data_IF_069528541790
#
_entry.id   IF_069528541790
#
_cell.length_a   1.000
_cell.length_b   1.000
_cell.length_c   1.000
_cell.angle_alpha   90.00
_cell.angle_beta   90.00
_cell.angle_gamma   90.00
#
_symmetry.space_group_name_H-M   'P 1'
#
loop_
_entity.id
_entity.type
_entity.pdbx_description
1 polymer ?
#
# COMPACT_ATOMS: atom_id res chain seq x y z
N UNK A 1 11.95 34.52 -23.30
CA UNK A 1 11.58 33.42 -23.32
C UNK A 1 12.80 32.82 -23.51
N UNK A 2 13.40 32.63 -21.95
CA UNK A 2 14.39 31.52 -21.51
C UNK A 2 14.18 30.29 -21.93
N UNK A 3 14.97 28.74 -22.65
CA UNK A 3 14.75 28.09 -23.34
C UNK A 3 14.88 27.16 -22.02
N UNK A 4 13.69 26.63 -21.62
CA UNK A 4 14.10 25.45 -20.70
C UNK A 4 15.00 24.38 -20.93
N UNK A 5 15.66 24.54 -20.04
CA UNK A 5 16.96 23.87 -19.99
C UNK A 5 16.24 22.58 -20.61
N UNK A 6 17.99 21.62 -20.69
CA UNK A 6 18.62 20.54 -21.56
C UNK A 6 17.48 19.27 -21.38
N UNK A 7 16.81 19.28 -20.31
CA UNK A 7 16.26 17.85 -19.42
C UNK A 7 14.70 18.37 -19.75
N UNK A 8 13.87 19.08 -20.43
CA UNK A 8 12.83 18.82 -20.78
C UNK A 8 12.20 18.26 -22.28
N UNK A 9 11.17 17.48 -22.04
CA UNK A 9 10.64 17.16 -23.07
C UNK A 9 10.14 18.12 -23.91
N UNK A 10 10.13 18.52 -25.26
CA UNK A 10 9.31 18.92 -25.99
C UNK A 10 7.78 19.02 -25.55
N UNK A 11 7.16 17.83 -25.16
CA UNK A 11 5.52 17.85 -25.02
C UNK A 11 5.39 18.71 -23.92
N UNK A 12 6.34 18.29 -22.60
CA UNK A 12 6.82 18.99 -21.39
C UNK A 12 6.41 21.18 -21.45
N UNK A 13 7.35 21.53 -22.58
CA UNK A 13 7.32 22.76 -23.50
C UNK A 13 5.82 23.22 -23.63
N UNK A 14 5.80 22.18 -24.68
CA UNK A 14 4.16 22.84 -25.39
C UNK A 14 3.32 22.79 -24.14
N UNK A 15 3.07 21.94 -23.20
CA UNK A 15 2.34 22.18 -22.03
C UNK A 15 2.51 23.19 -21.42
N UNK A 16 4.19 23.66 -20.95
CA UNK A 16 4.36 24.64 -20.10
C UNK A 16 3.69 26.22 -20.94
N UNK A 17 3.75 26.45 -22.72
CA UNK A 17 3.12 27.23 -22.80
C UNK A 17 1.49 27.36 -22.87
N UNK A 18 0.68 26.44 -22.67
CA UNK A 18 -0.40 26.05 -23.02
C UNK A 18 -0.66 26.66 -21.35
N UNK A 19 0.06 26.29 -20.32
CA UNK A 19 -0.21 26.65 -18.59
C UNK A 19 -0.16 28.21 -18.69
N UNK A 20 0.92 28.82 -19.29
CA UNK A 20 1.05 30.15 -19.43
C UNK A 20 0.00 30.84 -20.21
N UNK A 21 -0.13 30.49 -21.19
CA UNK A 21 -1.42 31.14 -21.84
C UNK A 21 -2.49 31.16 -21.26
N UNK A 22 -3.08 30.00 -20.00
CA UNK A 22 -3.91 30.04 -19.22
C UNK A 22 -3.42 30.84 -17.96
N UNK A 23 -2.74 31.44 -17.76
CA UNK A 23 -2.60 32.05 -16.78
C UNK A 23 -2.54 33.72 -17.36
N UNK A 24 -2.10 33.58 -18.68
CA UNK A 24 -2.03 34.72 -19.00
C UNK A 24 -3.60 35.45 -19.47
N UNK A 25 -4.61 34.55 -20.13
CA UNK A 25 -5.89 34.69 -19.85
C UNK A 25 -6.72 35.03 -18.61
N UNK A 26 -6.45 34.39 -17.49
CA UNK A 26 -7.13 34.49 -16.31
C UNK A 26 -6.78 35.91 -15.66
N UNK A 27 -5.36 36.13 -15.77
CA UNK A 27 -5.27 37.83 -15.56
C UNK A 27 -6.29 38.82 -16.44
N UNK A 28 -6.17 38.56 -17.62
CA UNK A 28 -7.16 39.54 -18.74
C UNK A 28 -8.27 39.19 -17.98
N UNK A 29 -8.60 37.87 -18.05
CA UNK A 29 -10.11 37.88 -17.21
C UNK A 29 -10.29 38.99 -16.28
N UNK A 30 -9.82 38.77 -14.90
CA UNK A 30 -9.43 39.45 -13.70
C UNK A 30 -9.71 40.88 -14.18
N UNK A 31 -8.81 40.87 -15.01
CA UNK A 31 -8.73 43.00 -15.68
C UNK A 31 -10.16 43.60 -15.49
N UNK A 32 -10.67 42.55 -16.81
CA UNK A 32 -12.03 42.99 -16.86
C UNK A 32 -13.79 42.13 -16.41
N UNK A 33 -13.09 41.89 -15.32
CA UNK A 33 -14.00 40.72 -14.37
C UNK A 33 -14.58 40.00 -15.33
N UNK A 34 -14.40 39.54 -16.11
CA UNK A 34 -14.61 38.21 -16.86
C UNK A 34 -14.81 37.07 -16.35
N UNK A 35 -15.74 36.38 -16.69
CA UNK A 35 -15.78 34.63 -16.17
C UNK A 35 -14.93 33.92 -16.52
N UNK A 36 -14.42 33.57 -15.52
CA UNK A 36 -13.20 32.57 -15.75
C UNK A 36 -13.39 30.88 -15.53
N UNK A 37 -13.25 30.22 -16.38
CA UNK A 37 -13.86 28.98 -17.07
C UNK A 37 -12.59 28.07 -16.34
N UNK A 38 -13.24 26.94 -15.49
CA UNK A 38 -12.14 26.24 -14.81
C UNK A 38 -11.59 25.11 -15.49
N UNK A 39 -9.97 25.44 -15.78
CA UNK A 39 -9.43 24.56 -16.68
C UNK A 39 -8.87 23.16 -15.84
N UNK A 40 -9.21 22.18 -16.94
CA UNK A 40 -8.79 20.58 -15.64
C UNK A 40 -6.94 20.17 -16.66
N UNK A 41 -6.04 20.81 -15.94
CA UNK A 41 -4.62 20.39 -16.06
C UNK A 41 -4.36 18.81 -16.44
N UNK A 42 -5.22 18.04 -15.35
CA UNK A 42 -4.74 16.58 -15.73
C UNK A 42 -5.14 16.05 -16.96
N UNK A 43 -6.40 16.64 -17.63
CA UNK A 43 -6.68 16.60 -19.28
C UNK A 43 -5.80 16.63 -19.73
N UNK A 44 -5.13 17.97 -19.58
CA UNK A 44 -3.74 18.71 -20.86
C UNK A 44 -2.51 17.41 -20.28
N UNK A 45 -2.32 17.31 -19.28
CA UNK A 45 -1.31 16.48 -19.29
C UNK A 45 -1.48 14.66 -20.05
N UNK A 46 -2.61 14.30 -19.69
CA UNK A 46 -2.85 12.74 -20.30
C UNK A 46 -2.82 12.94 -21.82
N UNK A 47 -3.38 14.17 -22.62
CA UNK A 47 -2.97 14.28 -24.11
C UNK A 47 -1.79 14.60 -24.44
N UNK A 48 -1.18 15.27 -23.75
CA UNK A 48 0.35 15.22 -24.60
C UNK A 48 0.91 14.10 -23.81
N UNK A 49 0.89 13.11 -23.35
CA UNK A 49 1.18 12.14 -22.55
C UNK A 49 2.27 12.43 -21.67
N UNK A 50 2.16 13.29 -21.00
CA UNK A 50 3.71 13.98 -19.96
C UNK A 50 4.09 12.87 -19.21
N UNK A 51 5.44 12.83 -18.90
CA UNK A 51 5.95 12.04 -18.47
C UNK A 51 6.34 12.31 -16.61
N UNK A 52 6.25 10.93 -15.90
CA UNK A 52 6.32 11.97 -14.23
C UNK A 52 6.82 12.75 -14.01
N UNK A 53 8.11 12.52 -14.37
CA UNK A 53 9.35 13.04 -14.20
C UNK A 53 9.39 14.65 -14.77
N UNK A 54 8.84 14.78 -15.64
CA UNK A 54 8.68 16.20 -16.62
C UNK A 54 7.52 16.97 -15.64
N UNK A 55 6.18 16.06 -15.26
CA UNK A 55 5.36 16.92 -14.14
C UNK A 55 5.92 17.21 -13.27
N UNK A 56 7.07 16.35 -13.17
CA UNK A 56 7.72 17.58 -11.42
C UNK A 56 8.58 18.59 -11.70
N UNK A 57 9.24 18.28 -12.84
CA UNK A 57 9.72 19.66 -13.31
C UNK A 57 8.87 20.60 -13.57
N UNK A 58 7.65 20.63 -14.08
CA UNK A 58 6.78 21.69 -14.32
C UNK A 58 6.57 22.41 -12.86
N UNK A 59 5.77 21.39 -12.30
CA UNK A 59 5.32 21.84 -10.57
C UNK A 59 6.77 22.95 -10.30
N UNK A 60 7.50 22.34 -10.40
CA UNK A 60 8.76 23.57 -9.79
C UNK A 60 8.54 24.64 -10.42
N UNK A 61 8.97 24.69 -11.75
CA UNK A 61 8.41 25.81 -12.74
C UNK A 61 8.02 26.80 -12.17
N UNK A 62 6.70 26.35 -12.29
CA UNK A 62 4.93 27.57 -11.78
C UNK A 62 5.64 27.78 -9.99
N UNK A 63 6.26 26.80 -9.54
CA UNK A 63 6.14 27.30 -8.06
C UNK A 63 7.02 28.32 -7.48
N UNK A 64 7.90 29.08 -8.74
CA UNK A 64 8.50 30.31 -8.51
C UNK A 64 7.58 31.38 -8.82
N UNK A 65 6.61 31.24 -9.68
CA UNK A 65 5.75 32.09 -9.80
C UNK A 65 4.48 32.26 -8.81
N UNK A 66 4.34 30.73 -8.35
CA UNK A 66 3.82 31.16 -7.22
C UNK A 66 4.27 31.82 -5.83
N UNK A 67 5.60 31.50 -5.78
CA UNK A 67 5.97 31.97 -4.46
C UNK A 67 6.29 33.52 -5.31
N UNK A 68 6.57 34.03 -6.36
CA UNK A 68 6.51 35.57 -6.16
C UNK A 68 5.25 35.93 -6.42
N UNK A 69 3.95 35.56 -6.28
CA UNK A 69 2.98 36.03 -6.28
C UNK A 69 2.57 35.82 -4.75
N UNK A 70 3.00 35.15 -3.88
CA UNK A 70 2.72 35.33 -2.72
C UNK A 70 3.56 36.50 -2.09
N UNK A 71 4.67 36.41 -2.03
CA UNK A 71 5.52 37.30 -1.50
C UNK A 71 5.01 39.09 -2.26
N UNK A 72 4.63 39.16 -3.18
CA UNK A 72 3.63 40.32 -3.67
C UNK A 72 2.09 40.93 -2.67
N UNK A 73 1.68 39.47 -2.40
CA UNK A 73 0.31 39.62 -1.62
C UNK A 73 1.05 39.95 0.19
N UNK A 74 1.95 39.55 0.29
CA UNK A 74 2.53 39.86 1.71
C UNK A 74 3.20 41.36 1.87
N UNK A 75 3.57 42.00 0.63
CA UNK A 75 4.31 43.23 0.60
C UNK A 75 6.19 42.91 1.25
N UNK A 76 6.29 42.06 0.63
CA UNK A 76 7.68 41.35 1.46
C UNK A 76 8.23 42.07 0.52
N UNK A 77 8.13 42.57 -1.01
CA UNK A 77 8.79 42.89 -1.99
C UNK A 77 8.63 44.30 -2.65
N UNK A 78 9.17 45.45 -2.63
CA UNK A 78 8.66 46.60 -3.19
C UNK A 78 8.15 46.80 -4.87
N UNK A 79 9.10 45.58 -5.43
CA UNK A 79 9.30 46.23 -7.27
C UNK A 79 8.26 44.46 -7.55
N UNK A 80 7.95 44.00 -6.67
CA UNK A 80 6.58 42.75 -6.98
C UNK A 80 5.40 43.37 -6.81
N UNK A 81 5.00 44.54 -5.83
CA UNK A 81 4.15 44.96 -5.25
C UNK A 81 3.05 46.19 -5.94
N UNK A 82 4.78 47.07 -7.00
CA UNK A 82 4.50 47.52 -8.09
C UNK A 82 4.32 46.85 -9.59
N UNK A 83 4.72 45.79 -9.40
CA UNK A 83 4.31 44.48 -11.13
C UNK A 83 3.25 44.45 -11.02
N UNK A 84 1.91 44.03 -9.41
CA UNK A 84 1.01 43.48 -9.72
C UNK A 84 0.04 44.43 -9.30
N UNK A 85 0.16 45.79 -9.22
CA UNK A 85 -0.90 46.71 -9.10
C UNK A 85 -1.99 47.33 -9.95
N UNK A 86 -1.94 46.76 -10.99
CA UNK A 86 -2.65 46.65 -12.11
C UNK A 86 -3.94 45.53 -11.21
N UNK A 87 -3.78 44.91 -10.56
CA UNK A 87 -4.78 43.99 -9.85
C UNK A 87 -4.76 44.45 -8.50
N UNK A 88 -6.44 44.39 -8.30
CA UNK A 88 -6.70 44.67 -6.70
C UNK A 88 -6.01 43.15 -5.82
N UNK A 89 -5.72 43.43 -4.69
CA UNK A 89 -5.57 43.04 -3.30
C UNK A 89 -6.55 41.19 -3.55
N UNK A 90 -7.97 41.32 -3.98
CA UNK A 90 -8.83 40.58 -3.56
C UNK A 90 -8.29 39.54 -5.06
N UNK A 91 -8.02 40.45 -5.92
CA UNK A 91 -7.79 39.78 -7.70
C UNK A 91 -6.17 38.71 -7.26
N UNK A 92 -5.54 39.52 -6.83
CA UNK A 92 -4.30 38.92 -6.30
C UNK A 92 -4.40 37.51 -5.90
N UNK A 93 -5.41 37.45 -5.03
CA UNK A 93 -5.16 36.31 -4.15
C UNK A 93 -5.68 35.44 -4.90
N UNK A 94 -6.48 34.99 -5.99
CA UNK A 94 -7.32 34.73 -6.59
C UNK A 94 -6.34 33.73 -7.72
N UNK A 95 -6.09 35.13 -8.69
CA UNK A 95 -4.43 35.00 -9.18
C UNK A 95 -3.34 33.41 -8.47
N UNK A 96 -2.90 33.94 -7.21
CA UNK A 96 -2.37 32.74 -6.40
C UNK A 96 -2.83 32.06 -6.27
N UNK A 97 -4.05 31.97 -5.77
CA UNK A 97 -4.69 30.46 -5.66
C UNK A 97 -4.79 29.82 -6.86
N UNK A 98 -5.02 30.31 -8.55
CA UNK A 98 -5.29 29.54 -9.34
C UNK A 98 -3.47 29.07 -9.54
N UNK A 99 -2.95 29.60 -9.90
CA UNK A 99 -1.68 29.09 -9.85
C UNK A 99 -0.94 28.05 -8.74
N UNK A 100 -1.64 28.02 -7.69
CA UNK A 100 -1.41 27.08 -6.58
C UNK A 100 -1.99 25.69 -6.97
N UNK A 101 -3.29 26.41 -7.44
CA UNK A 101 -3.92 24.51 -7.94
C UNK A 101 -3.26 23.98 -9.49
N UNK A 102 -2.58 24.74 -10.08
CA UNK A 102 -1.91 24.20 -11.56
C UNK A 102 -0.77 23.73 -10.87
N UNK A 103 0.15 23.88 -9.84
CA UNK A 103 1.06 23.46 -8.79
C UNK A 103 0.81 21.98 -8.18
N UNK A 104 -0.28 21.99 -7.63
CA UNK A 104 -1.18 21.01 -7.08
C UNK A 104 -1.39 20.02 -8.11
N UNK A 105 -1.69 19.94 -9.24
CA UNK A 105 -2.31 19.02 -9.95
C UNK A 105 -1.28 18.66 -10.84
N UNK A 106 0.04 19.21 -10.90
CA UNK A 106 1.04 19.12 -11.55
C UNK A 106 1.96 18.18 -10.46
N UNK A 107 2.08 18.31 -9.16
CA UNK A 107 2.62 17.67 -8.24
C UNK A 107 1.64 15.92 -8.01
N UNK A 108 0.65 16.15 -7.85
CA UNK A 108 -0.40 14.90 -8.07
C UNK A 108 -0.52 13.92 -9.21
N UNK A 109 -0.01 14.79 -10.42
CA UNK A 109 0.16 13.71 -11.65
C UNK A 109 1.48 12.93 -11.69
N UNK A 110 2.33 14.01 -10.97
CA UNK A 110 3.76 13.32 -10.76
C UNK A 110 3.92 12.02 -9.91
N UNK A 111 2.88 11.76 -9.02
CA UNK A 111 2.96 10.77 -7.70
C UNK A 111 2.63 9.27 -8.72
N UNK A 112 3.73 8.64 -8.12
CA UNK A 112 3.98 6.83 -8.61
C UNK A 112 2.74 6.17 -7.86
N UNK A 113 2.20 6.24 -8.70
CA UNK A 113 1.00 5.26 -8.32
C UNK A 113 1.34 3.80 -8.83
N UNK A 114 2.29 3.29 -8.66
CA UNK A 114 2.55 1.51 -8.83
C UNK A 114 1.21 1.12 -8.57
N UNK A 115 0.78 0.61 -9.52
CA UNK A 115 -0.55 -0.66 -9.68
C UNK A 115 0.14 -1.83 -8.72
N UNK A 116 -0.20 -2.52 -7.57
CA UNK A 116 0.10 -3.45 -7.07
C UNK A 116 -0.26 -4.42 -8.05
N UNK A 117 1.07 -4.93 -8.40
CA UNK A 117 1.10 -6.75 -8.97
C UNK A 117 0.20 -7.77 -8.28
N UNK A 118 -0.44 -8.32 -8.32
CA UNK A 118 -1.57 -9.47 -7.73
C UNK A 118 -0.59 -10.48 -7.63
N UNK A 119 -0.43 -11.18 -6.02
CA UNK A 119 0.71 -11.51 -5.92
C UNK A 119 0.50 -13.40 -6.76
N UNK A 120 1.17 -14.38 -6.95
CA UNK A 120 0.75 -15.49 -7.03
C UNK A 120 0.90 -16.20 -5.91
N UNK A 121 -0.16 -17.12 -5.59
CA UNK A 121 -0.37 -17.97 -4.23
C UNK A 121 1.63 -18.47 -3.91
N UNK A 122 2.01 -18.94 -4.98
CA UNK A 122 3.60 -19.45 -4.75
C UNK A 122 4.50 -18.19 -4.13
N UNK A 123 4.08 -17.11 -4.85
CA UNK A 123 4.94 -15.79 -4.22
C UNK A 123 4.61 -15.71 -2.66
N UNK A 124 3.41 -15.88 -2.31
CA UNK A 124 2.65 -15.40 -1.15
C UNK A 124 3.65 -16.23 -0.03
N UNK A 125 3.28 -17.42 0.00
CA UNK A 125 4.03 -18.53 0.41
C UNK A 125 5.22 -18.85 0.64
N UNK A 126 6.32 -18.33 -0.36
CA UNK A 126 7.59 -18.43 -0.55
C UNK A 126 8.19 -18.68 0.21
N UNK A 127 8.44 -16.91 1.80
CA UNK A 127 9.50 -16.69 2.25
C UNK A 127 8.50 -17.63 3.87
N UNK A 128 7.61 -18.38 4.15
CA UNK A 128 7.15 -19.16 5.01
C UNK A 128 8.31 -20.08 5.69
N UNK A 129 8.37 -20.43 6.62
CA UNK A 129 9.12 -21.38 7.50
C UNK A 129 8.98 -22.11 7.91
N UNK A 130 8.90 -23.75 7.35
CA UNK A 130 8.05 -25.12 8.04
C UNK A 130 9.54 -26.09 7.85
N UNK A 131 8.43 -26.61 8.35
CA UNK A 131 9.65 -28.14 8.34
C UNK A 131 8.94 -29.86 7.36
N UNK A 132 9.81 -29.57 6.70
CA UNK A 132 8.78 -30.52 5.75
C UNK A 132 8.52 -31.86 6.37
N UNK A 133 9.11 -32.97 7.50
CA UNK A 133 8.84 -33.86 7.49
C UNK A 133 9.52 -34.02 9.02
N UNK A 134 8.66 -34.44 10.12
CA UNK A 134 8.93 -35.30 11.02
C UNK A 134 7.96 -36.43 11.60
N UNK A 135 9.26 -37.64 12.47
CA UNK A 135 9.25 -38.52 12.87
C UNK A 135 8.99 -38.80 14.57
N UNK A 136 7.55 -39.28 14.85
CA UNK A 136 7.18 -39.47 15.88
C UNK A 136 7.41 -41.02 16.39
N UNK A 137 8.67 -41.25 16.52
CA UNK A 137 9.11 -42.81 16.89
C UNK A 137 8.75 -43.58 15.24
N UNK A 138 7.53 -44.27 15.31
CA UNK A 138 6.44 -45.12 14.01
C UNK A 138 5.95 -44.31 12.99
N UNK A 139 5.44 -42.86 13.98
CA UNK A 139 4.83 -42.58 12.65
C UNK A 139 5.34 -41.50 11.87
N UNK A 140 5.68 -41.25 11.00
CA UNK A 140 5.97 -39.66 9.98
C UNK A 140 5.11 -39.00 9.55
N UNK A 141 5.21 -37.75 9.90
CA UNK A 141 4.43 -36.63 9.76
C UNK A 141 4.70 -35.68 8.39
N UNK A 142 4.17 -35.84 7.40
CA UNK A 142 4.77 -34.92 6.41
C UNK A 142 3.81 -33.37 6.35
N UNK A 143 4.38 -32.61 6.18
CA UNK A 143 3.93 -31.37 6.54
C UNK A 143 3.03 -30.99 4.89
N UNK A 144 1.99 -30.88 5.05
CA UNK A 144 1.51 -30.10 4.08
C UNK A 144 1.75 -28.92 3.03
N UNK A 145 1.52 -29.00 1.57
CA UNK A 145 1.86 -27.92 1.09
C UNK A 145 1.48 -26.50 1.44
N UNK A 146 2.50 -25.06 1.42
CA UNK A 146 1.54 -23.93 2.43
C UNK A 146 1.16 -23.52 1.26
N UNK A 147 1.11 -23.84 0.13
CA UNK A 147 -0.13 -23.08 -0.57
C UNK A 147 -1.61 -23.73 -0.36
N UNK A 148 -1.94 -24.51 0.16
CA UNK A 148 -3.14 -25.08 0.73
C UNK A 148 -3.92 -24.12 2.08
N UNK A 149 -2.53 -23.43 2.46
CA UNK A 149 -3.15 -22.39 3.49
C UNK A 149 -3.66 -21.02 2.70
N UNK A 150 -3.54 -20.72 1.76
CA UNK A 150 -4.26 -20.18 0.89
C UNK A 150 -5.97 -19.99 0.93
N UNK A 151 -6.14 -21.61 0.42
CA UNK A 151 -7.58 -22.12 -0.11
C UNK A 151 -8.43 -22.68 1.31
N UNK A 152 -7.84 -22.56 2.50
CA UNK A 152 -8.47 -23.21 3.63
C UNK A 152 -8.84 -22.16 4.38
N UNK A 153 -9.81 -22.42 5.55
CA UNK A 153 -11.16 -22.17 6.40
C UNK A 153 -10.18 -22.09 7.57
N UNK A 154 -9.43 -23.34 8.12
CA UNK A 154 -8.80 -24.20 9.11
C UNK A 154 -7.42 -24.93 8.79
N UNK A 155 -6.71 -24.98 9.63
CA UNK A 155 -5.88 -25.79 9.60
C UNK A 155 -4.79 -25.91 11.44
N UNK A 156 -4.13 -27.42 11.31
CA UNK A 156 -3.73 -27.21 12.44
C UNK A 156 -1.54 -27.10 12.37
N UNK A 157 -1.11 -26.97 12.71
CA UNK A 157 0.18 -26.67 12.87
C UNK A 157 0.67 -27.05 14.41
N UNK A 158 2.09 -27.64 14.63
CA UNK A 158 2.85 -28.36 15.66
C UNK A 158 3.97 -27.82 15.64
N UNK A 159 4.90 -26.79 16.45
CA UNK A 159 6.10 -26.61 16.82
C UNK A 159 6.74 -27.89 17.53
N UNK A 160 7.91 -28.72 17.03
CA UNK A 160 8.69 -29.72 17.42
C UNK A 160 9.70 -28.95 18.51
N UNK A 161 9.83 -28.30 18.63
CA UNK A 161 11.00 -27.38 19.66
C UNK A 161 10.48 -27.23 21.09
N UNK A 162 9.18 -26.21 20.68
CA UNK A 162 8.46 -25.82 21.84
C UNK A 162 7.54 -26.83 22.37
N UNK A 163 7.06 -27.80 21.62
CA UNK A 163 5.46 -28.61 21.76
C UNK A 163 4.52 -27.68 21.85
N UNK A 164 4.63 -27.10 21.18
CA UNK A 164 3.09 -26.20 20.75
C UNK A 164 2.49 -26.32 19.68
N UNK A 165 0.84 -26.59 19.81
CA UNK A 165 0.03 -27.31 18.96
C UNK A 165 -0.72 -25.72 18.62
N UNK A 166 -0.90 -25.05 17.51
CA UNK A 166 -1.50 -23.77 16.72
C UNK A 166 -2.58 -24.67 16.19
N UNK A 167 -4.07 -23.90 16.54
CA UNK A 167 -5.23 -24.24 15.67
C UNK A 167 -5.54 -22.86 15.14
N UNK A 168 -5.47 -22.65 13.71
CA UNK A 168 -5.77 -21.31 13.24
C UNK A 168 -7.17 -21.91 12.65
N UNK A 169 -7.90 -20.56 12.39
CA UNK A 169 -8.88 -19.96 11.98
C UNK A 169 -9.52 -19.05 11.22
N UNK A 170 -9.54 -19.16 10.27
CA UNK A 170 -10.45 -17.44 9.65
C UNK A 170 -11.82 -17.15 8.95
N UNK A 171 -11.98 -16.33 9.19
CA UNK A 171 -13.60 -16.21 8.60
C UNK A 171 -13.46 -15.90 7.01
N UNK A 172 -12.28 -15.18 6.86
CA UNK A 172 -11.99 -15.02 5.38
C UNK A 172 -10.69 -15.44 4.67
N UNK A 173 -9.76 -14.90 4.15
CA UNK A 173 -8.74 -15.92 3.76
C UNK A 173 -7.25 -15.58 4.24
N UNK A 174 -6.87 -16.46 4.70
CA UNK A 174 -5.13 -16.56 5.21
C UNK A 174 -4.29 -15.81 4.42
N UNK A 175 -3.63 -14.61 4.80
CA UNK A 175 -2.39 -14.19 4.02
C UNK A 175 -1.31 -14.27 5.00
N UNK A 176 0.18 -14.44 4.07
CA UNK A 176 1.53 -14.34 4.55
C UNK A 176 2.44 -13.30 4.23
N UNK A 177 2.95 -12.77 5.54
CA UNK A 177 3.64 -11.90 5.29
C UNK A 177 5.09 -12.06 5.87
N UNK A 178 6.44 -12.47 5.25
CA UNK A 178 7.35 -12.77 5.52
C UNK A 178 7.01 -14.71 6.14
N UNK A 179 7.57 -14.45 7.31
CA UNK A 179 7.35 -15.79 7.85
C UNK A 179 6.08 -15.51 8.69
N UNK A 180 5.61 -14.98 9.14
CA UNK A 180 4.13 -14.46 9.76
C UNK A 180 2.56 -14.55 8.73
N UNK A 181 1.48 -15.58 9.32
CA UNK A 181 0.42 -15.51 8.94
C UNK A 181 -0.48 -14.62 9.46
N UNK A 182 -1.33 -13.92 8.66
CA UNK A 182 -2.17 -13.23 8.75
C UNK A 182 -3.17 -13.09 8.28
N UNK A 183 -4.77 -12.73 8.97
CA UNK A 183 -6.20 -12.81 8.55
C UNK A 183 -6.41 -14.15 9.46
N UNK A 184 -5.97 -14.50 10.78
CA UNK A 184 -6.22 -15.42 11.39
C UNK A 184 -7.51 -14.80 12.73
N UNK A 185 -8.50 -15.24 13.13
CA UNK A 185 -9.20 -14.86 13.52
C UNK A 185 -8.76 -15.36 15.26
N UNK A 186 -8.60 -14.47 15.97
CA UNK A 186 -7.92 -13.98 17.48
C UNK A 186 -8.40 -14.75 18.31
N UNK A 187 -10.36 -14.66 18.28
CA UNK A 187 -10.94 -15.60 19.34
C UNK A 187 -11.20 -16.83 18.60
N UNK A 188 -11.23 -17.12 17.82
CA UNK A 188 -11.12 -18.93 17.44
C UNK A 188 -9.74 -19.66 17.18
N UNK A 189 -8.79 -18.78 16.75
CA UNK A 189 -7.36 -19.47 16.90
C UNK A 189 -6.72 -19.81 18.25
N UNK A 190 -6.14 -20.55 18.37
CA UNK A 190 -5.60 -20.84 19.78
C UNK A 190 -3.79 -21.57 19.84
N UNK A 191 -3.45 -22.07 20.64
CA UNK A 191 -2.20 -22.74 20.95
C UNK A 191 -1.75 -23.41 22.58
N UNK A 192 -1.82 -24.49 22.41
CA UNK A 192 -1.76 -25.51 23.50
C UNK A 192 -0.50 -26.25 23.18
N UNK A 193 0.10 -26.52 24.45
CA UNK A 193 1.79 -27.09 24.73
C UNK A 193 0.94 -28.46 24.53
N UNK A 194 0.98 -29.54 23.54
CA UNK A 194 1.36 -31.11 24.18
C UNK A 194 2.69 -31.04 24.51
N UNK A 195 2.63 -31.95 25.76
CA UNK A 195 3.82 -32.23 26.15
C UNK A 195 3.63 -34.15 25.81
N UNK A 196 4.03 -34.79 26.74
CA UNK A 196 4.39 -36.29 26.17
C UNK A 196 3.27 -37.14 25.52
N UNK A 197 2.15 -36.76 25.36
CA UNK A 197 1.01 -37.04 24.89
C UNK A 197 1.22 -36.21 23.03
N UNK A 198 2.16 -35.98 22.82
CA UNK A 198 2.45 -35.58 21.11
C UNK A 198 2.53 -36.51 20.42
N UNK A 199 3.45 -37.65 20.50
CA UNK A 199 3.60 -38.63 19.81
C UNK A 199 1.98 -39.29 19.46
N UNK A 200 1.33 -39.25 20.40
CA UNK A 200 -0.06 -40.34 19.71
C UNK A 200 -1.18 -38.75 19.26
N UNK A 201 -0.95 -37.62 20.05
CA UNK A 201 -2.31 -36.53 19.68
C UNK A 201 -2.29 -35.78 18.23
N UNK A 202 -0.33 -36.16 17.70
CA UNK A 202 -0.19 -34.90 16.61
C UNK A 202 -0.82 -35.78 15.49
N UNK A 203 -0.43 -37.47 14.98
CA UNK A 203 -0.77 -38.46 14.38
C UNK A 203 -2.11 -38.24 14.24
N UNK A 204 -2.65 -38.68 15.15
CA UNK A 204 -4.29 -38.78 15.01
C UNK A 204 -5.09 -37.41 14.59
N UNK A 205 -4.19 -36.21 14.78
CA UNK A 205 -4.94 -34.76 14.29
C UNK A 205 -4.73 -35.17 12.88
N UNK A 206 -3.71 -35.62 12.18
CA UNK A 206 -3.52 -35.85 11.09
C UNK A 206 -4.61 -36.86 10.34
N UNK A 207 -5.17 -37.19 10.78
CA UNK A 207 -6.14 -38.85 10.50
C UNK A 207 -7.60 -38.06 10.30
N UNK A 208 -7.95 -37.56 11.57
CA UNK A 208 -9.47 -37.27 12.26
C UNK A 208 -10.14 -35.78 11.42
N UNK A 209 -11.70 -35.48 11.06
CA UNK A 209 -12.12 -34.33 10.68
C UNK A 209 -12.09 -33.10 11.95
N UNK A 210 -12.15 -31.94 11.10
CA UNK A 210 -11.94 -30.76 11.64
C UNK A 210 -12.80 -30.32 13.12
N UNK A 211 -14.02 -31.14 13.15
CA UNK A 211 -14.61 -30.97 14.77
C UNK A 211 -14.35 -31.62 15.66
N UNK A 212 -13.54 -32.96 15.33
CA UNK A 212 -13.20 -33.75 16.24
C UNK A 212 -11.57 -33.18 16.18
N UNK A 213 -11.08 -32.64 15.75
CA UNK A 213 -9.40 -32.31 16.26
C UNK A 213 -9.73 -30.97 17.03
N UNK A 214 -10.82 -30.21 16.65
CA UNK A 214 -10.90 -28.66 17.72
C UNK A 214 -11.10 -29.46 18.93
N UNK A 215 -12.48 -30.23 18.92
CA UNK A 215 -12.55 -30.78 20.62
C UNK A 215 -11.40 -31.27 21.42
N UNK A 216 -10.47 -32.40 20.46
CA UNK A 216 -9.36 -33.00 21.20
C UNK A 216 -8.59 -31.94 21.46
N UNK A 217 -7.95 -30.63 20.75
CA UNK A 217 -7.07 -29.89 21.37
C UNK A 217 -7.72 -29.47 22.23
N UNK A 218 -9.45 -28.56 22.44
CA UNK A 218 -9.68 -28.63 23.85
C UNK A 218 -9.75 -29.05 24.67
N UNK A 219 -9.42 -30.55 24.50
CA UNK A 219 -9.22 -31.44 26.15
C UNK A 219 -7.93 -31.46 26.42
N UNK A 220 -6.95 -31.11 25.93
CA UNK A 220 -5.68 -30.95 26.12
C UNK A 220 -5.87 -30.15 27.46
N UNK A 221 -5.57 -30.36 28.61
CA UNK A 221 -5.04 -29.81 30.06
C UNK A 221 -4.57 -28.57 30.21
N UNK A 222 -3.74 -28.53 29.47
CA UNK A 222 -3.19 -27.26 29.53
C UNK A 222 -3.95 -25.57 29.10
N UNK A 223 -2.97 -24.67 29.66
CA UNK A 223 -4.04 -23.51 29.60
C UNK A 223 -3.78 -23.46 28.01
N UNK A 224 -5.28 -22.20 27.40
CA UNK A 224 -4.99 -22.30 25.97
C UNK A 224 -4.59 -20.50 26.39
N UNK A 225 -3.73 -20.54 25.17
CA UNK A 225 -3.02 -19.05 24.87
C UNK A 225 -3.34 -18.44 23.73
N UNK A 226 -3.24 -17.42 23.45
CA UNK A 226 -3.29 -16.66 22.03
C UNK A 226 -2.66 -16.75 20.96
N UNK A 227 -3.36 -17.71 19.90
CA UNK A 227 -2.42 -18.06 18.66
C UNK A 227 -1.96 -16.92 18.18
N UNK A 228 0.05 -17.53 17.76
CA UNK A 228 0.55 -16.20 17.12
C UNK A 228 1.12 -16.69 15.74
N UNK A 229 0.54 -15.76 14.56
CA UNK A 229 1.17 -16.35 13.12
C UNK A 229 2.44 -16.76 12.54
N UNK A 230 3.77 -16.70 13.51
CA UNK A 230 4.97 -16.36 13.28
C UNK A 230 5.15 -18.04 13.32
N UNK A 231 5.63 -18.08 12.08
CA UNK A 231 6.29 -19.64 11.73
C UNK A 231 7.61 -20.00 11.98
N UNK A 232 8.46 -20.72 11.93
CA UNK A 232 9.56 -21.05 11.91
C UNK A 232 10.28 -22.86 11.14
N UNK A 233 11.27 -22.67 10.96
CA UNK A 233 12.11 -24.06 10.31
C UNK A 233 11.89 -25.56 11.30
N UNK A 234 11.07 -25.38 12.69
CA UNK A 234 10.95 -26.25 14.05
C UNK A 234 9.65 -26.54 13.87
N UNK A 235 8.67 -26.00 12.94
CA UNK A 235 6.93 -26.02 13.19
C UNK A 235 6.79 -26.72 11.95
N UNK A 236 5.66 -27.71 12.09
CA UNK A 236 5.25 -29.37 10.96
C UNK A 236 3.91 -28.55 10.73
N UNK A 237 3.43 -28.77 9.52
CA UNK A 237 2.21 -28.13 8.73
C UNK A 237 1.30 -29.32 8.91
N UNK A 238 0.53 -30.17 9.87
CA UNK A 238 0.18 -31.02 10.21
C UNK A 238 -1.33 -31.65 9.40
N UNK A 239 -2.12 -30.97 8.98
CA UNK A 239 -3.07 -31.17 8.22
C UNK A 239 -4.19 -29.63 7.83
N UNK A 240 -4.72 -29.67 6.77
CA UNK A 240 -5.72 -29.00 6.25
C UNK A 240 -7.35 -29.38 6.43
N UNK A 241 -7.74 -28.66 7.27
CA UNK A 241 -8.76 -28.72 7.72
C UNK A 241 -9.72 -27.74 7.03
N UNK A 242 -9.88 -28.64 6.25
CA UNK A 242 -11.59 -28.36 4.97
C UNK A 242 -13.13 -28.68 5.81
#
# INVERSE_FOLDING_TARGET
MTKLGTRVTKQAEEVAEHVETWIDGYIENLKNNDYNRKKRLINLLKTYKIKKSDSKYLAQWFANLKDELGEAIDHKDPDLVEGYDFLSPSKLKKLHQFVSEICEDFTKYSKITKKRKTKKPEDIVKTLKYMETFKFGNCDITSFDPVKILECKSFVAYNTKTGDVFYYETDDVFDVKGTTLQNFNVDNSFVKKVGRTSNKLIPKCAEIGRALVKSELLNIKTKSREATGRFNDTTVLVRVLS
#
